data_IF_825480149814
#
_entry.id   IF_825480149814
#
_cell.length_a   1.000
_cell.length_b   1.000
_cell.length_c   1.000
_cell.angle_alpha   90.00
_cell.angle_beta   90.00
_cell.angle_gamma   90.00
#
_symmetry.space_group_name_H-M   'P 1'
#
loop_
_entity.id
_entity.type
_entity.pdbx_description
1 polymer ?
#
# COMPACT_ATOMS: atom_id res chain seq x y z
N UNK A 1 -11.73 21.23 -55.66
CA UNK A 1 -10.72 22.00 -54.84
C UNK A 1 -11.26 21.70 -53.42
N UNK A 2 -12.35 21.74 -52.98
CA UNK A 2 -12.80 22.36 -52.06
C UNK A 2 -12.70 20.54 -50.88
N UNK A 3 -12.50 19.32 -51.40
CA UNK A 3 -12.28 17.68 -50.83
C UNK A 3 -10.78 17.80 -50.83
N UNK A 4 -9.66 18.65 -51.50
CA UNK A 4 -8.17 17.95 -51.31
C UNK A 4 -8.37 18.88 -50.06
N UNK A 5 -8.52 20.38 -49.93
CA UNK A 5 -8.29 20.97 -49.02
C UNK A 5 -8.68 20.77 -47.40
N UNK A 6 -9.91 20.23 -47.56
CA UNK A 6 -10.57 19.61 -46.19
C UNK A 6 -9.78 18.23 -46.36
N UNK A 7 -8.99 17.45 -46.62
CA UNK A 7 -8.20 16.13 -46.45
C UNK A 7 -6.92 16.37 -46.00
N UNK A 8 -6.13 17.78 -46.48
CA UNK A 8 -4.91 18.48 -46.40
C UNK A 8 -5.05 18.43 -44.41
N UNK A 9 -6.26 19.49 -44.75
CA UNK A 9 -6.68 20.20 -43.01
C UNK A 9 -6.91 18.92 -41.92
N UNK A 10 -7.35 17.87 -42.51
CA UNK A 10 -7.33 16.87 -41.41
C UNK A 10 -6.45 15.75 -41.07
N UNK A 11 -5.39 15.81 -42.05
CA UNK A 11 -3.97 15.17 -41.75
C UNK A 11 -3.18 15.79 -41.41
N UNK A 12 -3.60 17.11 -41.49
CA UNK A 12 -2.22 18.52 -40.43
C UNK A 12 -2.84 18.36 -38.81
N UNK A 13 -4.46 18.34 -38.93
CA UNK A 13 -4.56 17.78 -37.30
C UNK A 13 -3.92 16.57 -36.87
N UNK A 14 -4.37 15.16 -37.57
CA UNK A 14 -3.58 13.89 -36.64
C UNK A 14 -2.12 13.95 -36.72
N UNK A 15 -1.40 14.77 -37.46
CA UNK A 15 -0.50 15.04 -37.08
C UNK A 15 0.32 15.74 -36.38
N UNK A 16 -0.19 16.90 -36.37
CA UNK A 16 0.29 17.77 -34.80
C UNK A 16 -0.09 17.20 -33.86
N UNK A 17 -1.60 16.23 -33.67
CA UNK A 17 -1.76 15.51 -32.44
C UNK A 17 -0.93 14.28 -32.07
N UNK A 18 -0.46 13.67 -33.28
CA UNK A 18 0.30 12.45 -32.79
C UNK A 18 2.00 13.07 -32.41
N UNK A 19 2.22 14.16 -33.13
CA UNK A 19 3.35 15.07 -32.60
C UNK A 19 3.35 15.77 -31.27
N UNK A 20 1.89 16.11 -30.74
CA UNK A 20 2.26 16.61 -29.28
C UNK A 20 1.84 15.33 -28.45
N UNK A 21 1.82 14.41 -28.45
CA UNK A 21 1.68 12.96 -28.23
C UNK A 21 2.65 12.55 -27.54
N UNK A 22 3.80 12.17 -29.02
CA UNK A 22 5.31 11.79 -28.75
C UNK A 22 6.09 12.65 -27.95
N UNK A 23 5.51 14.24 -27.87
CA UNK A 23 6.57 15.32 -27.35
C UNK A 23 6.16 15.18 -25.82
N UNK A 24 4.60 15.27 -25.82
CA UNK A 24 4.17 15.26 -24.24
C UNK A 24 4.76 14.00 -23.62
N UNK A 25 5.37 13.01 -24.43
CA UNK A 25 5.46 11.47 -24.14
C UNK A 25 7.51 11.85 -23.26
N UNK A 26 8.05 12.83 -24.63
CA UNK A 26 9.66 12.60 -24.47
C UNK A 26 9.83 13.99 -23.43
N UNK A 27 9.16 15.10 -22.73
CA UNK A 27 9.11 16.05 -21.98
C UNK A 27 8.41 15.54 -20.77
N UNK A 28 7.88 14.43 -20.75
CA UNK A 28 7.72 13.41 -19.37
C UNK A 28 9.34 12.87 -18.30
N UNK A 29 10.19 12.86 -19.58
CA UNK A 29 11.21 12.25 -19.53
C UNK A 29 12.60 12.94 -18.77
N UNK A 30 12.14 13.82 -18.68
CA UNK A 30 13.82 15.09 -18.62
C UNK A 30 13.28 15.41 -16.84
N UNK A 31 13.80 15.43 -16.00
CA UNK A 31 15.08 15.98 -14.74
C UNK A 31 14.48 16.59 -14.07
N UNK A 32 13.39 16.58 -12.86
CA UNK A 32 13.53 17.21 -12.09
C UNK A 32 14.99 17.48 -11.22
N UNK A 33 16.20 18.04 -11.73
CA UNK A 33 17.36 18.31 -10.84
C UNK A 33 17.34 19.31 -9.95
N UNK A 34 17.10 18.38 -8.46
CA UNK A 34 17.36 19.45 -7.42
C UNK A 34 18.70 19.35 -7.21
N UNK A 35 19.10 21.13 -7.20
CA UNK A 35 20.82 21.68 -6.41
C UNK A 35 20.41 21.05 -4.70
N UNK A 36 21.96 20.13 -5.12
CA UNK A 36 22.68 19.93 -3.43
C UNK A 36 22.78 20.95 -2.97
N UNK A 37 21.95 21.06 -1.52
CA UNK A 37 22.25 21.74 -0.74
C UNK A 37 22.92 21.54 0.02
N UNK A 38 24.12 22.14 0.13
CA UNK A 38 25.50 22.17 1.12
C UNK A 38 25.51 21.80 2.19
N UNK A 39 26.97 20.98 2.58
CA UNK A 39 27.63 20.00 3.48
C UNK A 39 27.36 21.28 4.65
N UNK A 40 26.71 20.35 5.46
CA UNK A 40 27.24 20.63 7.68
C UNK A 40 27.12 19.82 7.96
N UNK A 41 28.61 20.00 9.14
CA UNK A 41 29.44 19.26 10.06
C UNK A 41 29.00 18.12 10.53
N UNK A 42 29.34 16.78 10.36
CA UNK A 42 29.66 15.77 11.41
C UNK A 42 29.86 15.80 12.59
N UNK A 43 29.16 15.68 14.01
CA UNK A 43 29.60 15.56 15.23
C UNK A 43 30.28 14.05 15.19
N UNK A 44 31.24 14.08 15.26
CA UNK A 44 32.29 12.61 15.16
C UNK A 44 32.03 12.24 16.84
N UNK A 45 31.25 10.86 17.09
CA UNK A 45 31.17 10.30 18.30
C UNK A 45 31.81 9.24 18.46
N UNK A 46 32.79 8.77 19.08
CA UNK A 46 33.95 7.80 19.15
C UNK A 46 33.48 6.98 20.06
N UNK A 47 33.43 5.52 19.64
CA UNK A 47 33.67 4.24 20.60
C UNK A 47 34.32 2.95 19.32
N UNK A 48 34.97 2.72 19.98
CA UNK A 48 35.55 1.62 19.33
C UNK A 48 35.18 0.46 19.95
N UNK A 49 35.36 -0.67 18.67
CA UNK A 49 34.75 -2.23 19.18
C UNK A 49 35.44 -3.13 19.78
N UNK A 50 35.39 -3.82 20.65
CA UNK A 50 35.61 -4.59 21.49
C UNK A 50 35.44 -6.19 20.95
N UNK A 51 36.70 -6.43 20.26
CA UNK A 51 37.35 -7.55 19.46
C UNK A 51 36.89 -8.84 21.23
N UNK A 52 36.37 -9.43 20.47
CA UNK A 52 36.13 -11.29 21.40
C UNK A 52 36.90 -12.26 20.64
N UNK A 53 38.03 -12.58 20.24
CA UNK A 53 38.21 -14.11 19.02
C UNK A 53 38.03 -15.38 20.37
N UNK A 54 37.41 -15.82 19.89
CA UNK A 54 37.56 -17.49 20.14
C UNK A 54 37.31 -18.19 18.94
N UNK A 55 38.94 -19.09 18.29
CA UNK A 55 39.06 -20.28 17.54
C UNK A 55 38.03 -21.51 18.19
N UNK A 56 37.79 -22.09 17.39
CA UNK A 56 36.55 -23.22 17.92
C UNK A 56 36.61 -23.70 16.38
N UNK A 57 37.84 -24.59 16.21
CA UNK A 57 38.11 -25.72 14.85
C UNK A 57 37.03 -26.95 15.58
N UNK A 58 35.69 -27.15 14.89
CA UNK A 58 35.25 -28.60 14.79
C UNK A 58 34.43 -28.32 13.97
N UNK A 59 34.63 -29.58 12.64
CA UNK A 59 34.11 -29.90 11.42
C UNK A 59 32.99 -30.76 11.72
N UNK A 60 31.45 -30.34 12.11
CA UNK A 60 30.66 -31.20 11.78
C UNK A 60 29.31 -30.49 10.95
N UNK A 61 28.82 -31.45 10.10
CA UNK A 61 27.59 -31.79 9.47
C UNK A 61 26.64 -30.78 9.30
N UNK A 62 26.68 -29.72 8.72
CA UNK A 62 25.93 -29.10 8.22
C UNK A 62 24.11 -29.17 8.16
N UNK A 63 23.58 -29.67 9.08
CA UNK A 63 21.99 -29.91 9.28
C UNK A 63 21.90 -28.50 10.17
N UNK A 64 21.15 -27.26 8.90
CA UNK A 64 20.83 -26.45 10.15
C UNK A 64 19.79 -26.24 10.49
N UNK A 65 19.87 -26.54 11.66
CA UNK A 65 18.86 -26.26 12.89
C UNK A 65 18.59 -24.74 12.90
N UNK A 66 17.59 -24.20 11.99
CA UNK A 66 17.42 -23.01 12.44
C UNK A 66 17.40 -22.62 13.67
N UNK A 67 17.87 -21.42 14.11
CA UNK A 67 17.70 -21.24 15.73
C UNK A 67 16.11 -20.25 15.82
N UNK A 68 15.63 -20.46 16.72
CA UNK A 68 13.96 -19.83 16.96
C UNK A 68 14.22 -18.45 17.04
N UNK A 69 15.54 -17.99 16.94
CA UNK A 69 15.83 -16.53 16.94
C UNK A 69 15.74 -16.10 15.83
N UNK A 70 16.78 -17.11 14.44
CA UNK A 70 16.42 -17.23 13.06
C UNK A 70 15.15 -17.16 12.04
N UNK A 71 14.20 -18.12 12.82
CA UNK A 71 12.91 -18.25 12.57
C UNK A 71 12.08 -16.58 12.92
N UNK A 72 12.18 -16.27 14.23
CA UNK A 72 11.63 -14.92 14.72
C UNK A 72 11.60 -13.62 14.00
N UNK A 73 13.18 -13.16 13.77
CA UNK A 73 13.65 -12.13 13.30
C UNK A 73 14.86 -12.77 12.07
N UNK A 74 14.27 -13.33 11.13
CA UNK A 74 14.53 -13.78 9.50
C UNK A 74 15.53 -12.74 8.91
N UNK A 75 16.80 -12.61 8.57
CA UNK A 75 17.96 -11.54 8.15
C UNK A 75 17.83 -11.86 6.89
N UNK A 76 17.27 -12.26 5.62
CA UNK A 76 16.96 -12.38 4.73
C UNK A 76 14.97 -12.57 4.38
N UNK A 77 14.47 -11.56 3.90
CA UNK A 77 12.93 -11.56 3.37
C UNK A 77 12.72 -11.94 2.22
N UNK A 78 13.58 -12.67 1.45
CA UNK A 78 13.91 -12.92 -0.11
C UNK A 78 13.21 -14.84 0.79
N UNK A 79 12.17 -15.36 -0.43
CA UNK A 79 11.39 -16.64 -0.06
C UNK A 79 11.16 -17.33 -1.04
N UNK A 80 11.22 -18.69 -1.62
CA UNK A 80 10.36 -19.18 -2.91
C UNK A 80 9.05 -19.99 -2.71
N UNK A 81 8.67 -19.63 -1.47
CA UNK A 81 6.78 -20.12 -1.39
C UNK A 81 6.41 -19.63 -2.16
N UNK A 82 5.42 -20.76 -2.86
CA UNK A 82 3.62 -19.87 -3.15
C UNK A 82 3.15 -19.10 -2.51
N UNK A 83 2.27 -18.43 -3.10
CA UNK A 83 1.39 -17.77 -2.96
C UNK A 83 0.30 -18.48 -1.61
N UNK A 84 -0.12 -19.53 -1.81
CA UNK A 84 -0.59 -20.55 -0.86
C UNK A 84 0.12 -20.84 0.08
N UNK A 85 1.03 -21.26 0.21
CA UNK A 85 2.46 -21.16 1.27
C UNK A 85 2.61 -19.94 2.05
N UNK A 86 2.45 -19.10 1.51
CA UNK A 86 2.37 -17.30 1.98
C UNK A 86 1.20 -17.17 2.58
N UNK A 87 0.20 -17.31 2.09
CA UNK A 87 -1.13 -17.20 3.04
C UNK A 87 -0.99 -18.06 4.05
N UNK A 88 -0.55 -19.37 4.19
CA UNK A 88 -0.52 -20.22 5.26
C UNK A 88 -0.16 -19.80 6.44
N UNK A 89 1.15 -19.42 5.78
CA UNK A 89 2.18 -19.05 7.11
C UNK A 89 2.26 -17.63 7.22
N UNK A 90 1.23 -16.80 6.66
CA UNK A 90 0.62 -15.70 7.48
C UNK A 90 -0.26 -15.94 8.04
N UNK A 91 -1.37 -16.76 8.04
CA UNK A 91 -2.52 -17.07 9.08
C UNK A 91 -1.95 -17.85 10.15
N UNK A 92 -0.57 -18.49 10.27
CA UNK A 92 0.08 -19.06 12.07
C UNK A 92 0.40 -17.83 12.67
N UNK A 93 -0.78 -17.37 13.41
CA UNK A 93 -0.45 -17.04 14.69
C UNK A 93 -0.71 -17.32 15.69
N UNK A 94 0.68 -17.24 16.51
CA UNK A 94 0.81 -17.60 18.03
C UNK A 94 -0.51 -16.84 19.06
N UNK A 95 -0.77 -18.10 19.91
CA UNK A 95 -2.16 -17.27 20.79
C UNK A 95 -1.52 -16.93 22.36
N UNK A 96 -0.38 -17.59 22.41
CA UNK A 96 0.14 -17.23 23.73
C UNK A 96 0.77 -15.25 22.84
N UNK A 97 0.03 -14.76 24.11
CA UNK A 97 0.01 -13.11 24.34
C UNK A 97 1.37 -13.04 25.14
N UNK A 98 2.11 -13.71 26.05
CA UNK A 98 3.32 -13.38 26.45
C UNK A 98 4.14 -13.75 25.63
N UNK A 99 4.96 -13.09 24.88
CA UNK A 99 6.07 -13.29 24.46
C UNK A 99 7.50 -13.14 24.99
N UNK A 100 8.48 -14.44 24.71
CA UNK A 100 9.70 -14.45 25.42
C UNK A 100 10.52 -13.43 25.18
N UNK A 101 10.76 -12.29 24.78
CA UNK A 101 11.11 -10.83 24.03
C UNK A 101 10.35 -9.82 23.91
N UNK A 102 11.11 -8.62 24.69
CA UNK A 102 10.36 -7.39 24.10
C UNK A 102 10.21 -6.52 22.47
N UNK A 103 9.33 -7.26 21.98
CA UNK A 103 9.32 -6.73 20.95
C UNK A 103 8.94 -5.29 20.42
N UNK A 104 9.68 -4.73 20.05
CA UNK A 104 9.47 -3.05 19.21
C UNK A 104 8.28 -3.44 18.23
N UNK A 105 7.72 -2.02 18.97
CA UNK A 105 5.89 -2.28 17.78
C UNK A 105 7.17 -1.33 16.68
N UNK A 106 6.35 -1.91 15.04
CA UNK A 106 6.52 -1.29 14.35
C UNK A 106 5.56 -1.23 13.11
N UNK A 107 5.29 -0.13 12.29
CA UNK A 107 4.32 0.42 11.37
C UNK A 107 4.84 -0.63 10.30
N UNK A 108 3.63 -0.94 9.05
CA UNK A 108 3.76 -1.63 7.50
C UNK A 108 3.29 -0.72 6.40
N UNK A 109 4.34 -0.82 5.50
CA UNK A 109 4.54 0.75 4.86
C UNK A 109 4.05 -0.12 3.21
N UNK A 110 3.34 -0.59 3.01
CA UNK A 110 3.11 -1.48 1.08
C UNK A 110 3.39 -0.43 0.26
N UNK A 111 3.92 -0.31 -0.79
CA UNK A 111 3.99 0.78 -1.89
C UNK A 111 3.56 -0.37 -3.26
N UNK A 112 2.60 0.19 -4.13
CA UNK A 112 2.57 -0.19 -4.80
C UNK A 112 2.91 0.65 -6.12
N UNK A 113 3.66 0.33 -6.73
CA UNK A 113 4.64 0.91 -8.15
C UNK A 113 4.34 0.09 -9.22
N UNK A 114 4.64 0.57 -10.52
CA UNK A 114 5.30 0.22 -11.77
C UNK A 114 6.73 0.45 -11.92
N UNK A 115 7.49 1.03 -11.51
CA UNK A 115 8.42 1.56 -11.49
C UNK A 115 9.32 1.99 -10.48
N UNK A 116 10.24 3.46 -10.90
CA UNK A 116 10.68 3.76 -9.31
C UNK A 116 9.16 4.74 -8.25
N UNK A 117 9.64 4.57 -7.19
CA UNK A 117 8.24 5.03 -6.52
C UNK A 117 8.69 6.97 -6.69
N UNK A 118 7.21 6.90 -6.77
CA UNK A 118 6.87 8.36 -6.68
C UNK A 118 7.34 8.83 -5.68
N UNK A 119 7.08 10.23 -5.48
CA UNK A 119 7.71 10.90 -4.29
C UNK A 119 9.35 10.49 -3.61
N UNK A 120 10.02 9.38 -4.14
CA UNK A 120 11.18 8.40 -3.38
C UNK A 120 11.82 9.57 -2.57
N UNK A 121 12.08 10.44 -2.71
CA UNK A 121 12.91 11.41 -1.77
C UNK A 121 11.94 12.27 -0.72
N UNK A 122 11.16 12.17 -0.75
CA UNK A 122 9.95 12.93 0.37
C UNK A 122 10.02 11.62 1.50
N UNK A 123 9.43 10.72 1.20
CA UNK A 123 9.45 9.16 1.36
C UNK A 123 10.53 8.59 2.51
N UNK A 124 12.24 8.75 1.99
CA UNK A 124 13.04 9.09 2.49
C UNK A 124 13.24 9.85 3.78
N UNK A 125 12.67 10.97 3.65
CA UNK A 125 13.42 12.09 4.78
C UNK A 125 11.90 11.49 5.71
N UNK A 126 10.66 11.20 5.42
CA UNK A 126 9.59 10.43 5.93
C UNK A 126 10.18 9.30 7.11
N UNK A 127 11.28 8.53 6.63
CA UNK A 127 11.48 7.56 7.18
C UNK A 127 12.57 7.58 7.61
N UNK A 128 13.70 8.55 7.38
CA UNK A 128 14.93 9.03 8.31
C UNK A 128 14.58 8.82 9.45
N UNK A 129 15.55 8.60 10.49
CA UNK A 129 15.55 8.79 12.17
C UNK A 129 14.73 7.83 12.36
N UNK A 130 14.00 7.04 12.31
CA UNK A 130 12.90 6.02 12.90
C UNK A 130 13.23 4.66 12.75
N UNK A 131 14.46 4.06 12.15
CA UNK A 131 14.95 3.06 11.99
C UNK A 131 14.41 1.96 13.63
N UNK A 132 14.37 0.84 12.77
CA UNK A 132 13.01 0.11 13.23
C UNK A 132 12.36 0.14 14.29
N UNK A 133 11.18 1.37 13.86
CA UNK A 133 9.84 1.36 13.73
C UNK A 133 9.05 0.91 13.00
N UNK A 134 9.26 0.97 11.75
CA UNK A 134 8.76 0.22 10.46
C UNK A 134 9.68 -0.84 9.65
N UNK A 135 8.44 -1.20 8.61
CA UNK A 135 9.23 -2.42 7.87
C UNK A 135 8.53 -1.78 6.22
N UNK A 136 9.42 -1.81 5.65
CA UNK A 136 8.83 -1.49 3.91
C UNK A 136 8.93 -2.27 3.13
N UNK A 137 7.64 -2.58 2.23
CA UNK A 137 7.46 -3.49 1.37
C UNK A 137 7.67 -2.42 0.15
N UNK A 138 7.76 -3.10 -1.46
CA UNK A 138 7.54 -2.43 -2.42
C UNK A 138 6.98 -3.78 -3.75
N UNK A 139 6.11 -3.42 -3.89
CA UNK A 139 5.27 -4.14 -4.70
C UNK A 139 5.43 -3.64 -6.21
N UNK A 140 6.49 -4.16 -6.96
CA UNK A 140 6.78 -3.56 -8.08
C UNK A 140 6.35 -4.12 -9.47
N UNK A 141 6.43 -3.58 -10.92
CA UNK A 141 6.21 -4.18 -12.18
C UNK A 141 7.55 -5.66 -12.28
N UNK A 142 7.25 -6.95 -12.31
CA UNK A 142 8.05 -7.73 -12.92
C UNK A 142 9.35 -6.94 -13.88
N UNK A 143 8.46 -5.97 -14.83
CA UNK A 143 9.60 -5.43 -16.15
C UNK A 143 10.94 -4.48 -15.00
N UNK A 144 10.51 -3.89 -13.78
CA UNK A 144 11.17 -3.04 -13.30
C UNK A 144 12.33 -3.98 -12.16
N UNK A 145 13.36 -3.35 -12.71
CA UNK A 145 14.38 -4.21 -11.90
C UNK A 145 15.66 -3.56 -11.36
N UNK A 146 15.41 -2.44 -11.47
CA UNK A 146 16.06 -1.34 -10.36
C UNK A 146 16.12 -1.50 -9.25
N UNK A 147 17.36 -2.07 -8.41
CA UNK A 147 17.04 -2.00 -6.98
C UNK A 147 17.65 -0.31 -6.27
N UNK A 148 17.21 -0.15 -5.17
CA UNK A 148 17.54 1.12 -4.33
C UNK A 148 18.85 1.03 -4.10
N UNK A 149 19.84 1.93 -4.17
CA UNK A 149 20.97 2.21 -3.49
C UNK A 149 21.12 1.23 -1.74
N UNK A 150 22.13 0.95 -1.53
CA UNK A 150 22.33 0.77 -0.18
C UNK A 150 22.00 1.45 1.21
N UNK A 151 22.16 2.91 0.89
CA UNK A 151 22.02 3.71 2.05
C UNK A 151 20.37 4.11 1.79
N UNK A 152 19.30 3.16 0.90
CA UNK A 152 18.14 3.75 0.78
C UNK A 152 17.33 2.98 2.01
N UNK A 153 16.42 3.31 2.38
CA UNK A 153 15.45 2.76 3.24
C UNK A 153 14.69 2.41 2.32
N UNK A 154 14.70 2.08 0.81
CA UNK A 154 13.81 1.23 0.23
C UNK A 154 14.82 -0.48 -0.14
N UNK A 155 16.21 -0.02 0.07
CA UNK A 155 17.26 -1.46 -0.52
C UNK A 155 16.74 -2.50 -0.01
N UNK A 156 16.69 -3.68 -0.91
CA UNK A 156 16.29 -4.90 -0.72
C UNK A 156 14.32 -5.03 -0.23
N UNK A 157 14.03 -4.18 -0.27
CA UNK A 157 12.61 -3.89 -0.07
C UNK A 157 11.23 -4.71 -1.09
N UNK A 158 11.96 -4.75 -2.33
CA UNK A 158 11.44 -4.86 -3.31
C UNK A 158 10.55 -6.76 -3.37
N UNK A 159 9.45 -6.65 -3.26
CA UNK A 159 8.59 -8.22 -3.66
C UNK A 159 8.67 -8.46 -4.86
N UNK A 160 9.05 -9.63 -5.86
CA UNK A 160 8.59 -9.65 -6.90
C UNK A 160 7.19 -10.26 -7.36
N UNK A 161 6.52 -9.46 -8.47
CA UNK A 161 4.69 -9.94 -8.28
C UNK A 161 5.40 -10.77 -9.67
N UNK A 162 4.68 -11.77 -9.59
CA UNK A 162 3.88 -12.94 -10.33
C UNK A 162 3.10 -12.40 -11.70
N UNK A 163 2.43 -11.30 -11.65
CA UNK A 163 1.33 -11.08 -12.74
C UNK A 163 1.79 -9.26 -12.99
N UNK A 164 1.34 -9.10 -14.03
CA UNK A 164 1.42 -7.73 -15.11
C UNK A 164 0.81 -6.68 -14.42
N UNK A 165 0.84 -5.81 -13.73
CA UNK A 165 0.66 -4.60 -13.40
C UNK A 165 -0.22 -3.51 -14.23
N UNK A 166 -2.03 -4.04 -14.34
CA UNK A 166 -2.24 -2.65 -15.38
C UNK A 166 -3.01 -2.31 -14.11
N UNK A 167 -2.87 -0.81 -13.76
CA UNK A 167 -3.58 0.20 -13.33
C UNK A 167 -4.86 0.58 -13.45
N UNK A 168 -5.71 -0.54 -14.92
CA UNK A 168 -6.84 -0.44 -15.05
C UNK A 168 -7.38 -1.48 -15.00
N UNK A 169 -7.83 -2.26 -13.60
CA UNK A 169 -8.48 -3.14 -13.30
C UNK A 169 -7.32 -4.39 -12.44
N UNK A 170 -7.23 -3.97 -11.20
CA UNK A 170 -7.22 -5.25 -10.39
C UNK A 170 -7.70 -6.00 -10.90
N UNK A 171 -7.21 -7.31 -11.38
CA UNK A 171 -7.55 -8.78 -11.76
C UNK A 171 -7.50 -8.99 -10.37
N UNK A 172 -8.57 -10.39 -10.46
CA UNK A 172 -9.11 -11.67 -9.45
C UNK A 172 -7.60 -11.89 -8.42
N UNK A 173 -6.42 -11.60 -8.97
CA UNK A 173 -5.55 -12.53 -8.55
C UNK A 173 -4.41 -11.72 -7.62
N UNK A 174 -4.40 -10.21 -8.21
CA UNK A 174 -3.05 -9.16 -7.51
C UNK A 174 -3.95 -8.66 -6.35
N UNK A 175 -4.81 -8.68 -5.96
CA UNK A 175 -5.68 -8.07 -4.71
C UNK A 175 -5.36 -8.95 -3.66
N UNK A 176 -5.67 -10.01 -3.16
CA UNK A 176 -4.65 -11.21 -2.41
C UNK A 176 -3.16 -10.69 -2.49
N UNK A 177 -2.64 -11.19 -3.18
CA UNK A 177 -1.40 -11.25 -3.76
C UNK A 177 -0.73 -9.66 -2.58
N UNK A 178 -1.28 -8.71 -3.01
CA UNK A 178 -1.05 -7.20 -2.18
C UNK A 178 -1.49 -7.20 -0.66
N UNK A 179 -2.34 -8.03 -0.08
CA UNK A 179 -2.64 -8.37 1.05
C UNK A 179 -2.19 -9.72 1.70
N UNK A 180 -1.37 -10.37 0.96
CA UNK A 180 -0.47 -11.33 1.78
C UNK A 180 0.75 -10.47 1.86
N UNK A 181 1.17 -9.66 0.62
CA UNK A 181 2.72 -9.03 1.50
C UNK A 181 1.93 -8.16 2.62
N UNK A 182 0.56 -7.47 2.79
CA UNK A 182 0.46 -6.52 3.81
C UNK A 182 0.27 -7.58 5.38
N UNK A 183 0.07 -8.95 5.19
CA UNK A 183 0.03 -9.91 6.33
C UNK A 183 1.11 -10.69 6.85
N UNK A 184 2.38 -10.80 5.90
CA UNK A 184 3.82 -10.97 6.44
C UNK A 184 4.37 -10.16 7.13
N UNK A 185 3.79 -8.95 7.65
CA UNK A 185 4.35 -7.68 8.38
C UNK A 185 3.42 -7.32 9.21
N UNK A 186 4.12 -7.70 10.38
CA UNK A 186 3.56 -7.59 11.83
C UNK A 186 3.44 -6.20 12.39
N UNK A 187 2.31 -5.29 12.18
CA UNK A 187 2.60 -4.07 12.37
C UNK A 187 1.36 -3.55 12.66
N UNK A 188 1.72 -2.23 14.36
CA UNK A 188 0.72 -2.01 14.92
C UNK A 188 0.22 -0.92 14.56
N UNK A 189 -1.67 -0.75 14.80
CA UNK A 189 -1.92 0.27 14.72
C UNK A 189 -1.42 1.03 16.04
N UNK A 190 -1.85 2.53 16.22
CA UNK A 190 -1.90 3.37 17.46
C UNK A 190 -3.22 3.06 17.92
N UNK A 191 -2.93 2.63 19.11
CA UNK A 191 -4.47 1.80 19.79
C UNK A 191 -5.27 0.70 19.65
N UNK A 192 -4.66 0.15 18.28
CA UNK A 192 -5.19 -1.49 17.86
C UNK A 192 -6.46 -0.67 17.15
N UNK A 193 -6.68 0.65 16.72
CA UNK A 193 -7.93 1.15 15.63
C UNK A 193 -7.61 0.77 14.16
N UNK A 194 -8.69 0.23 13.35
CA UNK A 194 -8.46 -0.41 11.77
C UNK A 194 -9.19 1.72 11.65
N UNK A 195 -8.23 1.61 10.27
CA UNK A 195 -8.40 3.07 9.66
C UNK A 195 -9.09 2.60 8.30
N UNK A 196 -9.95 1.58 8.11
CA UNK A 196 -10.67 1.50 7.07
C UNK A 196 -11.85 1.81 6.14
N UNK A 197 -12.64 2.78 5.55
CA UNK A 197 -13.35 3.78 5.22
C UNK A 197 -14.28 2.68 4.99
N UNK A 198 -15.58 2.56 5.65
CA UNK A 198 -16.65 1.54 5.28
C UNK A 198 -18.04 2.51 5.45
N UNK A 199 -18.88 2.30 4.17
CA UNK A 199 -19.96 2.74 4.39
C UNK A 199 -21.05 2.39 3.17
N UNK A 200 -22.11 2.35 3.19
CA UNK A 200 -23.65 1.75 2.55
C UNK A 200 -23.64 3.10 1.06
N UNK A 201 -23.38 2.61 0.12
CA UNK A 201 -23.38 3.42 -1.08
C UNK A 201 -24.50 3.27 -1.56
N UNK A 202 -25.73 3.91 -1.94
CA UNK A 202 -26.64 3.72 -2.72
C UNK A 202 -26.85 3.55 -4.29
N UNK A 203 -26.09 4.28 -4.53
CA UNK A 203 -25.67 4.81 -5.83
C UNK A 203 -25.33 3.40 -6.82
N UNK A 204 -25.18 3.52 -8.52
CA UNK A 204 -24.81 2.32 -9.09
C UNK A 204 -23.27 2.12 -8.97
N UNK A 205 -22.07 3.22 -8.52
CA UNK A 205 -21.16 2.90 -7.95
C UNK A 205 -20.73 1.97 -6.13
N UNK A 206 -21.86 1.88 -5.96
CA UNK A 206 -21.94 1.31 -4.59
C UNK A 206 -22.80 0.14 -4.71
N UNK A 207 -24.07 0.01 -4.02
CA UNK A 207 -25.23 -1.11 -4.32
C UNK A 207 -25.27 -1.46 -5.69
N UNK A 208 -24.89 -0.74 -6.47
CA UNK A 208 -25.11 -1.19 -7.96
C UNK A 208 -24.26 -2.33 -9.06
N UNK A 209 -23.06 -2.21 -8.06
CA UNK A 209 -21.82 -3.25 -8.23
C UNK A 209 -22.37 -4.59 -7.41
N UNK A 210 -23.40 -5.01 -6.67
CA UNK A 210 -23.59 -5.87 -5.79
C UNK A 210 -24.23 -6.85 -6.90
N UNK A 211 -23.33 -8.53 -6.89
CA UNK A 211 -24.20 -9.26 -7.55
C UNK A 211 -25.09 -10.02 -6.83
N UNK A 212 -26.15 -10.60 -7.01
CA UNK A 212 -27.08 -11.29 -6.30
C UNK A 212 -26.60 -13.01 -6.33
N UNK A 213 -25.90 -13.19 -6.77
CA UNK A 213 -25.24 -14.65 -6.85
C UNK A 213 -24.45 -14.96 -5.32
N UNK A 214 -24.03 -13.39 -4.36
CA UNK A 214 -23.10 -13.42 -3.04
C UNK A 214 -24.07 -13.73 -2.29
N UNK A 215 -25.67 -13.86 -2.40
CA UNK A 215 -26.57 -14.30 -1.74
C UNK A 215 -26.57 -15.36 -1.39
N UNK A 216 -26.70 -16.59 -0.40
CA UNK A 216 -26.72 -15.79 0.75
C UNK A 216 -25.70 -15.17 1.57
N UNK A 217 -24.41 -15.93 1.53
CA UNK A 217 -23.18 -15.63 2.15
C UNK A 217 -22.76 -14.63 2.67
N UNK A 218 -22.97 -13.18 1.28
CA UNK A 218 -23.47 -11.89 1.51
C UNK A 218 -24.22 -11.33 1.36
N UNK A 219 -25.26 -10.87 2.09
CA UNK A 219 -26.37 -10.06 1.85
C UNK A 219 -26.35 -8.87 1.52
N UNK A 220 -26.66 -8.37 0.56
CA UNK A 220 -27.08 -6.89 0.10
C UNK A 220 -26.65 -6.24 1.40
N UNK A 221 -27.67 -6.33 2.80
CA UNK A 221 -27.55 -5.69 3.96
C UNK A 221 -25.79 -5.30 4.59
N UNK A 222 -25.30 -6.05 4.10
CA UNK A 222 -23.82 -6.70 4.79
C UNK A 222 -22.94 -5.61 3.47
N UNK A 223 -23.37 -5.43 2.31
CA UNK A 223 -22.17 -5.22 1.10
C UNK A 223 -22.08 -3.47 1.82
N UNK A 224 -20.52 -2.97 1.81
CA UNK A 224 -20.54 -1.99 2.24
C UNK A 224 -19.43 -1.66 1.03
N UNK A 225 -18.81 -0.09 0.53
CA UNK A 225 -17.85 0.32 0.12
C UNK A 225 -16.77 1.28 1.14
N UNK A 226 -15.86 1.37 0.60
CA UNK A 226 -14.80 1.74 1.44
C UNK A 226 -13.69 2.19 0.01
N UNK A 227 -12.31 2.72 0.72
CA UNK A 227 -11.24 3.57 0.07
C UNK A 227 -10.52 2.60 -0.22
N UNK A 228 -9.37 1.99 -1.55
CA UNK A 228 -8.20 0.93 -1.19
C UNK A 228 -6.95 1.68 -0.50
N UNK A 229 -6.89 2.64 -0.12
CA UNK A 229 -6.57 3.39 0.74
C UNK A 229 -6.42 3.34 2.46
N UNK A 230 -5.94 2.22 3.00
CA UNK A 230 -6.61 2.42 4.74
C UNK A 230 -4.99 2.07 5.14
N UNK A 231 -5.32 2.26 7.02
CA UNK A 231 -4.26 1.66 8.04
C UNK A 231 -5.43 0.30 8.81
N UNK A 232 -4.60 -1.37 8.48
CA UNK A 232 -5.51 -1.46 9.17
C UNK A 232 -4.51 -2.43 10.14
N UNK A 233 -5.45 -2.99 11.58
CA UNK A 233 -4.83 -3.34 12.59
C UNK A 233 -3.97 -5.46 12.14
N UNK A 234 -3.04 -5.63 13.16
CA UNK A 234 -2.80 -7.13 12.75
C UNK A 234 -3.66 -7.94 12.43
N UNK A 235 -4.55 -7.79 13.71
CA UNK A 235 -5.69 -8.55 14.20
C UNK A 235 -7.02 -9.06 12.80
N UNK A 236 -7.37 -7.61 12.08
CA UNK A 236 -7.98 -7.62 11.49
C UNK A 236 -6.99 -8.19 10.13
N UNK A 237 -5.80 -7.42 10.19
CA UNK A 237 -5.39 -8.38 8.32
C UNK A 237 -5.04 -9.94 8.84
N UNK A 238 -5.03 -10.68 9.97
CA UNK A 238 -4.92 -12.11 9.89
C UNK A 238 -6.44 -13.01 9.41
N UNK A 239 -7.21 -11.59 9.87
CA UNK A 239 -9.01 -12.63 9.64
C UNK A 239 -9.47 -12.33 8.09
N UNK A 240 -8.98 -11.23 7.58
CA UNK A 240 -8.77 -10.79 6.46
C UNK A 240 -8.00 -12.27 5.69
N UNK A 241 -6.82 -12.81 6.22
CA UNK A 241 -5.66 -13.42 4.90
C UNK A 241 -6.69 -15.01 5.40
N UNK A 242 -7.14 -14.84 6.43
CA UNK A 242 -7.48 -16.26 6.72
C UNK A 242 -8.92 -16.93 6.17
N UNK A 243 -9.74 -15.70 5.57
CA UNK A 243 -11.01 -15.82 5.32
C UNK A 243 -11.20 -16.99 4.30
N UNK A 244 -11.87 -18.24 3.98
CA UNK A 244 -12.09 -19.36 3.49
C UNK A 244 -13.27 -19.59 3.37
N UNK A 245 -14.13 -18.03 3.68
CA UNK A 245 -15.72 -18.33 3.69
C UNK A 245 -15.83 -16.98 2.74
N UNK A 246 -15.56 -15.98 2.49
CA UNK A 246 -16.88 -14.64 2.46
C UNK A 246 -15.44 -14.61 0.87
N UNK A 247 -14.30 -15.09 1.15
CA UNK A 247 -13.17 -14.23 0.13
C UNK A 247 -13.49 -14.88 -1.20
N UNK A 248 -13.56 -16.23 -1.36
CA UNK A 248 -14.23 -17.25 -2.47
C UNK A 248 -15.22 -16.53 -3.29
N UNK A 249 -16.21 -16.12 -2.39
CA UNK A 249 -17.60 -15.63 -3.06
C UNK A 249 -17.45 -14.32 -3.71
N UNK A 250 -16.71 -13.39 -3.04
CA UNK A 250 -15.59 -11.98 -3.75
C UNK A 250 -14.79 -12.64 -4.71
N UNK A 251 -14.52 -13.50 -4.85
CA UNK A 251 -13.79 -13.69 -5.72
C UNK A 251 -14.15 -14.11 -7.30
N UNK A 252 -15.90 -15.24 -6.76
CA UNK A 252 -15.57 -15.67 -7.88
C UNK A 252 -17.46 -14.77 -8.43
N UNK A 253 -17.76 -13.62 -8.15
CA UNK A 253 -18.67 -13.19 -8.07
C UNK A 253 -18.70 -11.92 -8.39
N UNK A 254 -17.37 -11.07 -7.59
CA UNK A 254 -17.44 -9.36 -7.85
C UNK A 254 -16.17 -9.42 -9.34
N UNK A 255 -16.69 -9.06 -10.39
CA UNK A 255 -16.19 -9.00 -11.51
C UNK A 255 -16.72 -7.56 -11.71
N UNK A 256 -15.88 -6.92 -12.80
CA UNK A 256 -16.78 -5.38 -13.22
C UNK A 256 -17.29 -5.69 -14.02
N UNK A 257 -18.40 -4.30 -13.43
CA UNK A 257 -17.96 -3.30 -12.39
C UNK A 257 -17.67 -3.26 -11.10
N UNK A 258 -17.70 -4.78 -10.82
CA UNK A 258 -17.56 -4.64 -8.78
C UNK A 258 -15.71 -4.43 -9.14
N UNK A 259 -15.45 -4.16 -7.84
CA UNK A 259 -13.84 -4.58 -7.47
C UNK A 259 -13.90 -4.37 -5.98
N UNK A 260 -12.99 -5.72 -5.73
CA UNK A 260 -12.65 -6.56 -5.40
C UNK A 260 -12.19 -5.60 -3.72
N UNK A 261 -11.16 -4.97 -3.92
CA UNK A 261 -10.27 -4.17 -3.38
C UNK A 261 -11.24 -2.88 -2.48
N UNK A 262 -12.41 -1.95 -3.02
CA UNK A 262 -13.31 -1.32 -2.76
C UNK A 262 -14.04 -1.87 -1.73
N UNK A 263 -14.67 -3.24 -2.10
CA UNK A 263 -15.63 -3.90 -1.55
C UNK A 263 -15.12 -4.77 -0.15
N UNK A 264 -14.60 -5.70 -0.35
CA UNK A 264 -14.21 -7.19 0.12
C UNK A 264 -13.99 -6.83 1.32
N UNK A 265 -12.96 -6.08 1.87
CA UNK A 265 -12.27 -5.54 3.09
C UNK A 265 -13.57 -4.90 3.54
N UNK A 266 -14.19 -3.58 3.74
CA UNK A 266 -14.81 -2.47 4.29
C UNK A 266 -16.21 -3.93 4.76
N UNK A 267 -16.73 -4.64 3.75
CA UNK A 267 -18.15 -5.61 4.02
C UNK A 267 -17.38 -7.08 5.37
N UNK A 268 -16.08 -7.09 4.79
CA UNK A 268 -15.79 -8.13 5.79
C UNK A 268 -15.96 -7.68 7.65
N UNK A 269 -15.09 -6.34 7.25
CA UNK A 269 -14.51 -6.16 8.50
C UNK A 269 -15.91 -5.27 9.22
N UNK A 270 -16.90 -5.23 8.26
CA UNK A 270 -18.05 -4.11 8.61
C UNK A 270 -19.04 -5.74 9.49
N UNK A 271 -19.11 -6.51 8.73
CA UNK A 271 -20.04 -8.00 9.39
C UNK A 271 -18.96 -8.34 10.53
N UNK A 272 -18.01 -8.84 10.52
CA UNK A 272 -17.59 -9.63 11.73
C UNK A 272 -16.92 -8.73 12.60
N UNK A 273 -16.26 -7.88 12.28
CA UNK A 273 -15.66 -7.38 13.35
C UNK A 273 -15.68 -5.64 13.09
N UNK A 274 -17.09 -5.24 13.65
CA UNK A 274 -17.69 -3.76 13.01
C UNK A 274 -16.59 -2.70 14.41
N UNK A 275 -16.65 -2.85 15.48
CA UNK A 275 -16.12 -2.62 17.06
C UNK A 275 -14.46 -1.94 16.72
N UNK A 276 -14.35 -2.75 15.66
CA UNK A 276 -12.27 -2.84 15.67
C UNK A 276 -12.27 -1.64 14.42
N UNK A 277 -12.94 -1.03 13.70
CA UNK A 277 -12.73 -0.22 12.75
C UNK A 277 -13.27 0.96 12.97
N UNK A 278 -12.61 2.44 12.57
CA UNK A 278 -12.84 3.59 12.91
C UNK A 278 -13.97 4.14 11.89
N UNK A 279 -14.38 3.55 10.54
CA UNK A 279 -14.94 4.06 9.45
C UNK A 279 -14.70 4.73 8.89
N UNK A 280 -13.28 5.05 8.66
CA UNK A 280 -12.43 6.39 8.42
C UNK A 280 -11.19 6.19 8.00
N UNK A 281 -10.43 6.60 6.58
CA UNK A 281 -8.66 6.01 6.23
C UNK A 281 -8.18 7.28 6.92
N UNK A 282 -6.94 6.68 6.63
CA UNK A 282 -5.66 8.01 7.35
C UNK A 282 -5.48 8.85 5.60
N UNK A 283 -5.94 8.70 4.41
CA UNK A 283 -5.54 9.62 3.83
C UNK A 283 -6.66 10.41 2.86
N UNK A 284 -6.82 11.74 3.49
CA UNK A 284 -7.35 12.65 2.37
C UNK A 284 -7.61 12.67 0.93
N UNK A 285 -8.73 12.71 0.36
CA UNK A 285 -8.96 12.76 -0.96
C UNK A 285 -10.69 13.47 -1.25
N UNK A 286 -10.72 14.16 -2.24
CA UNK A 286 -11.22 14.98 -3.03
C UNK A 286 -12.13 14.77 -3.57
N UNK A 287 -13.36 14.42 -3.29
CA UNK A 287 -14.58 13.87 -4.14
C UNK A 287 -15.58 15.01 -4.79
N UNK A 288 -15.30 16.37 -4.11
CA UNK A 288 -15.81 17.52 -4.51
C UNK A 288 -16.19 17.46 -6.01
N UNK A 289 -15.33 17.46 -6.95
CA UNK A 289 -15.62 17.50 -8.60
C UNK A 289 -16.60 15.87 -9.24
N UNK A 290 -17.19 15.17 -8.39
CA UNK A 290 -17.20 13.66 -8.68
C UNK A 290 -17.01 12.73 -9.51
N UNK A 291 -17.61 11.53 -10.19
CA UNK A 291 -16.93 10.68 -11.17
C UNK A 291 -16.45 9.81 -10.43
N UNK A 292 -15.76 9.13 -11.10
CA UNK A 292 -15.24 8.02 -10.49
C UNK A 292 -13.99 7.78 -9.81
N UNK A 293 -13.03 8.91 -9.87
CA UNK A 293 -11.75 8.86 -8.98
C UNK A 293 -11.78 10.33 -8.35
N UNK A 294 -11.39 10.43 -7.13
CA UNK A 294 -11.19 12.05 -6.80
C UNK A 294 -10.22 12.80 -7.61
N UNK A 295 -10.14 13.99 -7.12
CA UNK A 295 -10.12 15.38 -7.78
C UNK A 295 -8.33 14.88 -7.67
N UNK A 296 -7.59 15.25 -9.09
CA UNK A 296 -6.39 15.36 -9.16
C UNK A 296 -5.88 16.99 -9.71
N UNK A 297 -4.72 17.38 -8.25
CA UNK A 297 -4.23 18.44 -8.44
C UNK A 297 -3.49 18.67 -9.32
N UNK A 298 -2.90 20.09 -9.55
CA UNK A 298 -1.79 20.23 -10.22
C UNK A 298 -1.13 21.63 -9.80
N UNK A 299 0.39 22.02 -9.46
CA UNK A 299 1.27 22.85 -9.35
C UNK A 299 0.29 24.50 -8.08
N UNK A 300 -0.40 24.46 -9.46
CA UNK A 300 -1.46 26.23 -9.12
C UNK A 300 -2.78 25.58 -8.18
N UNK A 301 -2.85 24.67 -7.79
CA UNK A 301 -3.95 24.35 -6.83
C UNK A 301 -3.05 24.33 -5.82
N UNK A 302 -1.98 23.59 -5.49
CA UNK A 302 -1.09 24.22 -3.87
C UNK A 302 -0.69 25.86 -3.43
N UNK A 303 -1.85 25.80 -2.68
CA UNK A 303 -2.36 27.05 -2.39
C UNK A 303 -2.17 26.98 -0.75
N UNK A 304 -1.46 28.24 -0.20
CA UNK A 304 -2.15 27.99 1.84
C UNK A 304 -3.18 27.86 2.04
N UNK A 305 -4.13 28.29 1.49
CA UNK A 305 -5.88 28.25 1.24
C UNK A 305 -6.10 26.40 1.09
N UNK A 306 -5.16 25.74 0.69
CA UNK A 306 -5.77 24.46 -0.18
C UNK A 306 -4.92 23.77 1.28
N UNK A 307 -3.91 23.71 1.55
CA UNK A 307 -3.07 23.06 2.80
C UNK A 307 -4.04 23.51 4.04
N UNK A 308 -4.67 24.75 4.27
CA UNK A 308 -5.62 25.16 5.43
C UNK A 308 -6.60 24.04 5.27
N UNK A 309 -7.52 24.45 4.11
CA UNK A 309 -8.55 23.28 3.87
C UNK A 309 -8.54 21.59 4.26
N UNK A 310 -7.53 21.44 3.75
CA UNK A 310 -6.40 19.84 4.38
C UNK A 310 -6.57 19.92 5.59
N UNK A 311 -5.89 20.26 6.33
CA UNK A 311 -5.34 20.29 7.66
C UNK A 311 -6.61 20.60 8.68
N UNK A 312 -7.58 21.41 8.61
CA UNK A 312 -8.47 21.83 9.36
C UNK A 312 -10.04 22.33 8.93
N UNK A 313 -10.31 21.64 7.41
CA UNK A 313 -11.68 21.62 6.81
C UNK A 313 -11.85 20.67 7.62
N UNK A 314 -11.88 19.64 8.32
CA UNK A 314 -12.20 18.32 8.77
C UNK A 314 -12.14 18.54 10.44
N UNK A 315 -13.12 17.89 11.20
CA UNK A 315 -13.08 17.65 12.59
C UNK A 315 -13.55 15.72 12.32
N UNK A 316 -12.75 15.09 13.16
CA UNK A 316 -12.43 13.93 13.43
C UNK A 316 -12.58 13.52 14.89
N UNK A 317 -13.09 12.29 15.07
CA UNK A 317 -13.17 12.21 16.56
C UNK A 317 -12.28 10.63 16.44
N UNK A 318 -10.87 10.69 17.57
CA UNK A 318 -10.17 9.51 17.82
C UNK A 318 -10.15 9.19 19.25
N UNK A 319 -10.49 8.12 19.56
CA UNK A 319 -10.98 7.72 21.29
C UNK A 319 -11.46 8.49 22.11
N UNK A 320 -12.71 8.95 20.95
CA UNK A 320 -13.36 9.83 22.12
C UNK A 320 -13.05 11.29 21.30
N UNK A 321 -12.31 11.72 21.57
CA UNK A 321 -11.34 13.12 21.42
C UNK A 321 -11.75 13.79 20.31
N UNK A 322 -12.04 15.04 20.15
CA UNK A 322 -11.94 15.55 18.65
C UNK A 322 -10.54 16.01 18.33
N UNK A 323 -10.42 15.83 17.40
CA UNK A 323 -9.11 16.08 16.57
C UNK A 323 -8.84 16.93 15.60
N UNK A 324 -7.83 18.15 15.18
CA UNK A 324 -7.54 18.35 13.98
C UNK A 324 -6.90 17.98 12.79
N UNK A 325 -6.00 16.53 13.49
CA UNK A 325 -5.47 15.64 12.91
C UNK A 325 -6.20 14.31 11.95
N UNK A 326 -6.40 14.96 11.18
CA UNK A 326 -7.67 13.79 10.50
C UNK A 326 -6.77 13.07 9.31
N UNK A 327 -6.20 12.86 8.65
CA UNK A 327 -5.35 12.35 7.51
C UNK A 327 -4.01 12.57 8.13
N UNK A 328 -3.36 11.28 8.14
CA UNK A 328 -1.82 10.87 7.75
C UNK A 328 -1.07 11.52 6.86
N UNK A 329 -1.62 11.40 5.10
CA UNK A 329 -1.35 11.13 3.85
C UNK A 329 -2.63 11.96 3.28
N UNK A 330 -2.37 12.02 1.93
CA UNK A 330 -2.85 12.73 0.92
C UNK A 330 -2.57 12.27 -0.49
N UNK A 331 -3.61 12.25 -1.33
CA UNK A 331 -3.30 11.82 -2.62
C UNK A 331 -4.02 12.86 -3.76
#
# INVERSE_FOLDING_TARGET
>A
MANLLSLCLALAVVTALLVSFHVGKLTISQEIFFPQIGKFPSLATSSSPLTCSCNSSSSSSSSSSSSLDEWLHPKEVWHSMTDEELMWRASMVPRVEEYPHNWTTRVAFMFLTRGRLPLGPIWEWFFKGHEGFYSIYVHASPEFKEEAVESSVFFKRRIPSKVSFSLSLLSEASFLEELLQLALVTLWSIDYITFLGSFDDPRPMGRGRYNKRMWPLVALSDWRKGSQWFAIDRKIAIEIISDLKYYPVFRDHCRPPCYMDEHYPPTLVTKLLPELNSNRTVTWVDWSRGGSHPASFRWWDITEGFFNRMRFGSNCTYNGNVSSICFLFAR
#
